data_IF_019680020196
#
_entry.id   IF_019680020196
#
_cell.length_a   1.000
_cell.length_b   1.000
_cell.length_c   1.000
_cell.angle_alpha   90.00
_cell.angle_beta   90.00
_cell.angle_gamma   90.00
#
_symmetry.space_group_name_H-M   'P 1'
#
loop_
_entity.id
_entity.type
_entity.pdbx_description
1 polymer ?
#
# COMPACT_ATOMS: atom_id res chain seq x y z
N UNK A 1 6.41 6.45 -7.79
CA UNK A 1 4.79 6.46 -7.56
C UNK A 1 4.11 5.17 -7.39
N UNK A 2 2.83 5.51 -6.76
CA UNK A 2 2.50 4.29 -5.97
C UNK A 2 0.93 4.27 -6.57
N UNK A 3 0.46 3.12 -6.78
CA UNK A 3 -1.24 3.02 -7.18
C UNK A 3 -1.92 1.74 -6.47
N UNK A 4 -2.55 2.27 -6.24
CA UNK A 4 -3.69 1.46 -5.31
C UNK A 4 -5.16 1.36 -6.54
N UNK A 5 -5.67 0.04 -6.37
CA UNK A 5 -6.16 -0.27 -7.61
C UNK A 5 -7.46 -1.65 -7.19
N UNK A 6 -8.42 -1.52 -7.96
CA UNK A 6 -9.56 -2.86 -7.82
C UNK A 6 -8.91 -3.85 -8.34
N UNK A 7 -8.77 -4.94 -7.89
CA UNK A 7 -8.54 -6.06 -7.40
C UNK A 7 -8.47 -7.17 -6.37
N UNK A 8 -7.90 -6.25 -4.91
CA UNK A 8 -6.79 -5.23 -5.00
C UNK A 8 -5.55 -5.44 -5.66
N UNK A 9 -5.21 -4.42 -5.90
CA UNK A 9 -3.41 -4.64 -6.26
C UNK A 9 -2.95 -3.35 -5.61
N UNK A 10 -1.73 -3.82 -5.23
CA UNK A 10 -0.45 -1.96 -5.13
C UNK A 10 0.82 -2.10 -6.18
N UNK A 11 0.56 -1.09 -7.22
CA UNK A 11 2.05 -1.11 -7.95
C UNK A 11 2.67 -0.01 -7.34
N UNK A 12 4.53 0.03 -7.79
CA UNK A 12 4.79 1.01 -7.33
C UNK A 12 5.91 1.13 -8.98
N UNK A 13 5.90 2.15 -9.55
CA UNK A 13 6.04 2.61 -10.92
C UNK A 13 7.18 3.83 -10.90
N UNK A 14 8.21 3.89 -11.45
CA UNK A 14 8.99 4.76 -11.86
C UNK A 14 8.55 5.85 -13.00
N UNK A 15 8.77 6.80 -12.00
CA UNK A 15 7.51 8.05 -12.66
C UNK A 15 8.49 8.66 -14.20
N UNK A 16 10.02 8.38 -13.94
CA UNK A 16 10.86 8.86 -14.87
C UNK A 16 10.89 8.11 -16.49
N UNK A 17 11.23 7.62 -15.68
CA UNK A 17 11.16 5.52 -17.15
C UNK A 17 9.91 5.07 -17.40
N UNK A 18 8.86 5.15 -16.92
CA UNK A 18 7.44 5.06 -16.86
C UNK A 18 7.67 3.30 -17.25
N UNK A 19 8.53 2.67 -15.82
CA UNK A 19 8.41 1.75 -15.74
C UNK A 19 7.61 0.89 -14.72
N UNK A 20 7.19 -0.46 -14.69
CA UNK A 20 6.65 -1.12 -13.74
C UNK A 20 7.73 -1.59 -12.94
N UNK A 21 7.76 -1.26 -11.35
CA UNK A 21 8.90 -1.30 -10.95
C UNK A 21 8.87 -2.90 -10.01
N UNK A 22 7.33 -3.34 -9.55
CA UNK A 22 6.85 -4.65 -8.77
C UNK A 22 5.51 -3.58 -8.43
N UNK A 23 5.20 -4.79 -7.52
CA UNK A 23 3.82 -4.80 -6.70
C UNK A 23 4.21 -4.92 -5.43
N UNK A 24 2.97 -4.18 -4.87
CA UNK A 24 3.26 -5.30 -3.02
C UNK A 24 2.44 -6.23 -3.01
N UNK A 25 2.64 -7.41 -2.56
CA UNK A 25 1.88 -8.73 -2.75
C UNK A 25 0.75 -8.27 -1.91
N UNK A 26 -0.67 -8.64 -2.04
CA UNK A 26 -2.13 -8.62 -1.44
C UNK A 26 -1.96 -9.90 -0.71
N UNK A 27 -2.86 -9.71 0.47
CA UNK A 27 -3.05 -10.66 1.38
C UNK A 27 -3.43 -10.13 2.21
N UNK A 28 -4.58 -11.27 2.91
CA UNK A 28 -5.52 -10.99 4.58
C UNK A 28 -4.48 -10.54 5.62
N UNK A 29 -3.03 -10.94 5.25
CA UNK A 29 -2.48 -10.63 6.71
C UNK A 29 -1.59 -9.16 6.47
N UNK A 30 -2.27 -8.51 5.49
CA UNK A 30 -1.25 -7.06 4.63
C UNK A 30 -2.06 -6.10 5.98
N UNK A 31 -0.58 -5.21 6.45
CA UNK A 31 -1.08 -3.97 6.96
C UNK A 31 -0.63 -3.07 6.91
N UNK A 32 -1.04 -1.91 6.79
CA UNK A 32 -0.46 -0.49 6.25
C UNK A 32 -0.64 0.12 8.05
N UNK A 33 1.01 0.65 8.34
CA UNK A 33 1.44 1.22 9.74
C UNK A 33 2.18 2.92 9.22
N UNK A 34 1.43 4.12 9.83
CA UNK A 34 2.26 5.32 9.43
C UNK A 34 2.63 5.19 10.65
N UNK A 35 4.56 5.62 10.11
CA UNK A 35 5.93 5.83 11.38
C UNK A 35 5.40 7.80 11.55
N UNK A 36 5.48 8.41 10.78
CA UNK A 36 4.22 10.12 10.23
C UNK A 36 4.19 10.32 9.39
N UNK A 37 3.83 11.89 9.72
CA UNK A 37 3.23 12.30 8.45
C UNK A 37 3.79 12.00 7.04
N UNK A 38 4.70 11.41 6.79
CA UNK A 38 5.91 11.57 5.53
C UNK A 38 5.91 10.16 5.17
N UNK A 39 5.88 9.09 6.39
CA UNK A 39 6.39 7.64 6.23
C UNK A 39 5.68 6.74 6.50
N UNK A 40 5.41 5.73 5.70
CA UNK A 40 4.52 5.07 6.34
C UNK A 40 5.49 3.14 5.84
N UNK A 41 4.96 2.52 6.43
CA UNK A 41 4.99 1.13 6.15
C UNK A 41 3.81 -0.03 5.64
N UNK A 42 4.53 -0.45 4.94
CA UNK A 42 3.28 -2.02 4.32
C UNK A 42 3.74 -3.19 4.54
N UNK A 43 3.31 -3.84 5.73
CA UNK A 43 3.97 -5.10 6.04
C UNK A 43 3.32 -6.28 5.05
N UNK A 44 3.75 -7.02 4.96
CA UNK A 44 3.71 -8.67 4.14
C UNK A 44 3.75 -9.47 4.70
N UNK A 45 3.88 -11.09 5.01
CA UNK A 45 4.51 -12.26 5.66
C UNK A 45 5.83 -11.78 5.48
N UNK A 46 6.40 -11.60 4.35
CA UNK A 46 7.86 -12.09 4.16
C UNK A 46 8.33 -10.59 3.91
N UNK A 47 7.83 -9.64 3.78
CA UNK A 47 8.48 -8.49 3.25
C UNK A 47 8.12 -7.05 4.29
N UNK A 48 8.54 -6.27 4.96
CA UNK A 48 7.59 -4.74 5.38
C UNK A 48 8.26 -3.65 3.88
N UNK A 49 7.80 -2.83 3.57
CA UNK A 49 8.06 -2.08 2.36
C UNK A 49 7.95 -0.80 3.44
N UNK A 50 8.99 -0.07 2.98
CA UNK A 50 9.51 1.00 3.20
C UNK A 50 8.93 2.26 2.20
N UNK A 51 7.94 2.99 2.89
CA UNK A 51 7.72 4.53 1.54
C UNK A 51 7.73 5.44 2.23
N UNK A 52 8.04 6.34 1.22
CA UNK A 52 7.60 8.15 1.53
C UNK A 52 6.92 8.99 0.68
N UNK A 53 6.51 9.44 1.44
CA UNK A 53 5.21 10.29 0.90
C UNK A 53 5.45 12.06 1.31
N UNK A 54 6.38 12.43 0.67
CA UNK A 54 6.86 13.82 0.62
C UNK A 54 5.60 14.60 0.95
N UNK A 55 4.61 14.77 0.19
CA UNK A 55 3.34 15.82 0.51
C UNK A 55 2.65 15.56 2.10
N UNK A 56 3.28 14.19 2.61
CA UNK A 56 2.32 14.26 4.10
C UNK A 56 0.91 13.45 4.25
N UNK A 57 0.88 12.72 3.42
CA UNK A 57 -0.74 12.06 3.39
C UNK A 57 -0.29 10.70 3.71
N UNK A 58 0.67 10.05 4.52
CA UNK A 58 0.81 8.90 4.90
C UNK A 58 -0.35 8.43 5.24
N UNK A 59 -0.96 8.76 6.34
CA UNK A 59 -2.23 8.39 7.12
C UNK A 59 -3.31 8.28 6.02
N UNK A 60 -3.86 9.26 4.95
CA UNK A 60 -4.71 8.80 3.99
C UNK A 60 -4.14 7.30 3.53
N UNK A 61 -2.97 7.34 2.49
CA UNK A 61 -2.47 6.07 2.55
C UNK A 61 -2.84 4.59 3.17
N UNK A 62 -2.85 4.78 4.55
CA UNK A 62 -2.61 3.70 5.36
C UNK A 62 -4.06 3.34 5.40
N UNK A 63 -5.07 4.03 5.79
CA UNK A 63 -6.16 3.96 5.76
C UNK A 63 -6.96 3.67 4.13
N UNK A 64 -6.76 4.46 2.84
CA UNK A 64 -7.22 3.44 2.27
C UNK A 64 -7.21 2.35 1.87
N UNK A 65 -5.76 1.63 2.19
CA UNK A 65 -4.77 0.76 1.91
C UNK A 65 -5.95 -0.54 3.04
N UNK A 66 -6.24 -0.30 4.17
CA UNK A 66 -6.96 -0.83 4.95
C UNK A 66 -8.48 -0.64 4.48
N UNK A 67 -8.60 0.31 4.37
CA UNK A 67 -10.39 0.36 3.35
C UNK A 67 -10.38 -0.69 2.54
N UNK A 68 -9.56 -0.76 1.27
CA UNK A 68 -9.95 -1.95 0.35
C UNK A 68 -9.74 -3.06 1.14
N UNK A 69 -8.60 -3.42 1.71
CA UNK A 69 -8.11 -4.56 2.22
C UNK A 69 -9.70 -5.43 3.07
N UNK A 70 -10.16 -4.61 4.22
CA UNK A 70 -11.26 -4.87 4.85
C UNK A 70 -12.15 -5.22 3.96
N UNK A 71 -12.55 -3.92 2.72
CA UNK A 71 -13.71 -4.24 1.22
C UNK A 71 -13.56 -6.08 1.21
N UNK A 72 -12.38 -6.09 0.29
CA UNK A 72 -11.66 -7.44 -0.28
C UNK A 72 -12.00 -8.63 0.77
N UNK A 73 -11.46 -8.83 1.80
CA UNK A 73 -11.50 -10.03 2.79
C UNK A 73 -13.14 -10.33 3.89
N UNK A 74 -14.00 -8.78 3.63
CA UNK A 74 -14.64 -8.80 4.88
C UNK A 74 -16.18 -9.72 4.43
N UNK A 75 -16.00 -10.23 2.95
CA UNK A 75 -17.10 -11.13 2.72
C UNK A 75 -16.68 -13.09 3.23
N UNK A 76 -15.57 -12.72 3.44
CA UNK A 76 -15.02 -14.41 4.64
C UNK A 76 -15.71 -14.64 6.09
N UNK A 77 -16.97 -14.25 6.48
CA UNK A 77 -17.55 -14.39 7.72
C UNK A 77 -18.29 -14.88 7.30
#
# INVERSE_FOLDING_TARGET
MLLLTTGPHLFYVDPQNLVLKGEIPWSPELRAEPKNFKIFFVHTPNRTYYLEDPEGFSLKWCRAIEEVRKATYAQSS
#
